data_IF_728486923922
#
_entry.id   IF_728486923922
#
_cell.length_a   1.000
_cell.length_b   1.000
_cell.length_c   1.000
_cell.angle_alpha   90.00
_cell.angle_beta   90.00
_cell.angle_gamma   90.00
#
_symmetry.space_group_name_H-M   'P 1'
#
loop_
_entity.id
_entity.type
_entity.pdbx_description
1 polymer ?
#
# COMPACT_ATOMS: atom_id res chain seq x y z
N UNK A 1 -16.97 -8.02 -19.91
CA UNK A 1 -16.75 -8.37 -18.30
C UNK A 1 -15.54 -8.73 -17.69
N UNK A 2 -15.00 -9.85 -18.40
CA UNK A 2 -13.77 -10.05 -17.85
C UNK A 2 -12.66 -9.86 -17.61
N UNK A 3 -12.63 -8.63 -18.62
CA UNK A 3 -11.14 -7.78 -18.61
C UNK A 3 -11.23 -6.87 -17.11
N UNK A 4 -12.45 -6.03 -16.96
CA UNK A 4 -12.96 -4.99 -16.09
C UNK A 4 -12.78 -5.49 -14.95
N UNK A 5 -13.08 -6.65 -14.57
CA UNK A 5 -12.49 -7.27 -13.13
C UNK A 5 -11.02 -7.87 -13.01
N UNK A 6 -10.54 -8.10 -14.09
CA UNK A 6 -9.13 -8.25 -14.08
C UNK A 6 -8.06 -7.41 -13.80
N UNK A 7 -8.36 -6.19 -13.91
CA UNK A 7 -8.15 -4.65 -13.94
C UNK A 7 -8.16 -4.43 -12.62
N UNK A 8 -9.36 -4.29 -12.14
CA UNK A 8 -10.11 -3.98 -10.67
C UNK A 8 -9.46 -4.67 -9.82
N UNK A 9 -9.07 -6.42 -10.02
CA UNK A 9 -8.45 -7.30 -9.10
C UNK A 9 -6.49 -6.73 -8.93
N UNK A 10 -6.13 -6.19 -10.43
CA UNK A 10 -4.20 -5.88 -10.80
C UNK A 10 -4.91 -4.59 -9.46
N UNK A 11 -5.39 -3.22 -9.86
CA UNK A 11 -5.23 -2.46 -8.73
C UNK A 11 -5.79 -2.79 -7.55
N UNK A 12 -6.32 -3.62 -7.35
CA UNK A 12 -6.54 -3.90 -6.02
C UNK A 12 -5.86 -4.86 -5.06
N UNK A 13 -4.83 -5.25 -5.75
CA UNK A 13 -3.78 -6.06 -5.28
C UNK A 13 -2.26 -5.30 -5.51
N UNK A 14 -1.96 -4.20 -6.31
CA UNK A 14 -1.20 -2.97 -5.93
C UNK A 14 -1.68 -2.32 -4.94
N UNK A 15 -2.42 -1.84 -4.47
CA UNK A 15 -2.79 -1.37 -3.37
C UNK A 15 -2.68 -1.93 -1.78
N UNK A 16 -3.48 -2.63 -1.89
CA UNK A 16 -3.13 -3.73 -0.96
C UNK A 16 -1.77 -4.27 -0.39
N UNK A 17 -0.96 -4.64 -1.64
CA UNK A 17 0.74 -4.47 -1.37
C UNK A 17 1.06 -3.56 -0.80
N UNK A 18 0.81 -2.20 -1.42
CA UNK A 18 1.99 -1.28 -0.90
C UNK A 18 1.09 -0.85 0.27
N UNK A 19 0.14 -0.34 0.59
CA UNK A 19 -0.60 -0.23 1.60
C UNK A 19 -0.45 -1.07 3.14
N UNK A 20 -0.71 -2.65 3.13
CA UNK A 20 -0.47 -3.40 3.76
C UNK A 20 0.43 -4.07 3.83
N UNK A 21 1.57 -4.36 2.70
CA UNK A 21 2.51 -4.55 2.88
C UNK A 21 3.88 -3.71 3.41
N UNK A 22 3.41 -2.11 3.73
CA UNK A 22 4.44 -0.99 4.19
C UNK A 22 3.71 -0.87 6.16
N UNK A 23 2.62 -1.24 5.68
CA UNK A 23 1.71 -1.18 7.19
C UNK A 23 2.15 -2.35 8.27
N UNK A 24 2.12 -3.46 7.74
CA UNK A 24 2.65 -4.88 8.26
C UNK A 24 4.56 -4.68 8.21
N UNK A 25 5.13 -4.09 7.63
CA UNK A 25 6.60 -3.71 7.73
C UNK A 25 6.50 -2.38 8.63
N UNK A 26 6.10 -1.73 8.73
CA UNK A 26 6.21 -0.69 9.95
C UNK A 26 5.40 -1.11 11.33
N UNK A 27 5.05 -1.94 11.44
CA UNK A 27 4.16 -3.21 12.46
C UNK A 27 5.76 -3.62 12.92
N UNK A 28 6.17 -4.46 12.14
CA UNK A 28 7.30 -5.55 12.43
C UNK A 28 8.44 -4.54 13.16
N UNK A 29 8.57 -3.66 11.87
CA UNK A 29 9.62 -2.59 12.74
C UNK A 29 9.33 -2.18 14.20
N UNK A 30 8.01 -1.54 14.72
CA UNK A 30 7.72 -1.09 15.69
C UNK A 30 8.00 -1.59 17.01
N UNK A 31 7.64 -3.28 16.90
CA UNK A 31 7.41 -4.00 17.93
C UNK A 31 9.11 -4.68 18.22
N UNK A 32 9.90 -4.54 17.18
CA UNK A 32 11.53 -4.61 17.08
C UNK A 32 12.28 -3.33 17.79
N UNK A 33 11.54 -2.14 17.40
CA UNK A 33 12.34 -1.05 18.02
C UNK A 33 11.74 -0.32 19.63
N UNK A 34 10.47 -0.89 19.54
CA UNK A 34 9.75 -0.04 20.80
C UNK A 34 9.48 1.11 20.26
N UNK A 35 8.60 1.34 19.17
CA UNK A 35 8.82 2.79 18.58
C UNK A 35 7.29 2.64 18.47
N UNK A 36 6.20 1.76 18.97
CA UNK A 36 4.98 1.77 18.74
C UNK A 36 3.77 2.69 18.81
N UNK A 37 3.28 3.41 17.67
CA UNK A 37 3.17 2.80 17.10
C UNK A 37 3.53 3.51 15.63
N UNK A 38 4.79 4.66 15.53
CA UNK A 38 5.52 5.51 14.89
C UNK A 38 5.52 4.92 13.44
N UNK A 39 6.35 3.95 13.42
CA UNK A 39 7.14 3.05 12.00
C UNK A 39 5.58 2.76 11.58
N UNK A 40 4.38 2.23 12.09
CA UNK A 40 3.34 1.76 11.23
C UNK A 40 2.96 3.07 10.48
N UNK A 41 2.45 4.03 11.27
CA UNK A 41 2.05 5.35 10.94
C UNK A 41 2.87 6.08 9.71
N UNK A 42 4.18 6.02 9.64
CA UNK A 42 4.81 6.15 8.46
C UNK A 42 4.89 5.05 7.79
N UNK A 43 4.85 3.86 7.92
CA UNK A 43 4.81 2.86 6.99
C UNK A 43 3.35 2.81 6.11
N UNK A 44 2.64 3.35 6.77
CA UNK A 44 1.24 3.27 6.38
C UNK A 44 1.08 4.51 4.90
N UNK A 45 1.58 5.78 5.60
CA UNK A 45 1.71 6.82 4.62
C UNK A 45 2.18 7.05 3.30
N UNK A 46 3.32 5.82 3.67
CA UNK A 46 4.01 5.94 2.60
C UNK A 46 3.63 4.88 1.78
N UNK A 47 3.04 3.40 1.59
CA UNK A 47 2.49 2.46 1.32
C UNK A 47 0.66 3.79 0.88
N UNK A 48 0.08 4.20 0.98
CA UNK A 48 -0.82 5.22 0.46
C UNK A 48 -0.29 6.04 -0.39
N UNK A 49 1.08 6.97 -0.10
CA UNK A 49 1.42 7.61 -1.10
C UNK A 49 1.77 6.88 -2.27
N UNK A 50 2.21 6.00 -2.38
CA UNK A 50 2.56 5.02 -3.41
C UNK A 50 1.50 4.50 -4.31
N UNK A 51 1.12 3.78 -3.90
CA UNK A 51 -0.87 3.82 -3.96
C UNK A 51 -1.38 4.65 -4.92
N UNK A 52 -1.75 5.70 -4.52
CA UNK A 52 -1.81 7.07 -5.32
C UNK A 52 -1.29 7.72 -6.69
N UNK A 53 0.35 7.02 -6.06
CA UNK A 53 0.76 7.48 -7.27
C UNK A 53 0.92 6.41 -8.23
N UNK A 54 0.45 5.18 -8.27
CA UNK A 54 0.68 4.26 -8.89
C UNK A 54 -0.39 4.48 -9.56
N UNK A 55 -2.00 4.60 -8.92
CA UNK A 55 -3.52 4.37 -9.87
C UNK A 55 -3.48 6.08 -10.37
N UNK A 56 -2.87 6.94 -10.21
CA UNK A 56 -2.73 8.56 -11.26
C UNK A 56 -1.55 8.15 -12.78
N UNK A 57 -0.87 7.59 -12.57
CA UNK A 57 0.18 7.18 -13.32
C UNK A 57 -0.60 5.87 -14.34
N UNK A 58 -1.41 5.33 -13.42
CA UNK A 58 -2.19 4.04 -14.34
C UNK A 58 -3.56 4.76 -14.99
N UNK A 59 -4.34 6.13 -14.75
CA UNK A 59 -5.29 6.41 -15.13
C UNK A 59 -4.84 7.60 -16.31
N UNK A 60 -3.56 7.83 -16.18
CA UNK A 60 -2.73 8.71 -17.48
C UNK A 60 -2.31 7.82 -18.53
N UNK A 61 -2.54 6.88 -18.09
CA UNK A 61 -2.40 5.89 -19.32
C UNK A 61 -3.31 5.46 -20.25
#
# INVERSE_FOLDING_TARGET
MKKAVVKALELGMVIALSVGGFSLLGYYLDERFHTNPILTLIGVLVGVFNAFYYLYRWAKQ
#
